data_IF_703886668445
#
_entry.id   IF_703886668445
#
_cell.length_a   1.000
_cell.length_b   1.000
_cell.length_c   1.000
_cell.angle_alpha   90.00
_cell.angle_beta   90.00
_cell.angle_gamma   90.00
#
_symmetry.space_group_name_H-M   'P 1'
#
loop_
_entity.id
_entity.type
_entity.pdbx_description
1 polymer ?
#
# COMPACT_ATOMS: atom_id res chain seq x y z
N UNK A 1 -23.13 -21.93 67.61
CA UNK A 1 -23.61 -20.83 66.93
C UNK A 1 -23.11 -19.50 66.94
N UNK A 2 -22.08 -18.75 66.01
CA UNK A 2 -21.82 -17.28 65.93
C UNK A 2 -20.29 -17.33 66.46
N UNK A 3 -19.74 -17.05 65.61
CA UNK A 3 -17.99 -16.52 65.99
C UNK A 3 -18.10 -15.18 65.40
N UNK A 4 -17.34 -14.64 66.47
CA UNK A 4 -16.71 -12.69 66.30
C UNK A 4 -16.81 -12.30 64.74
N UNK A 5 -16.92 -11.19 64.48
CA UNK A 5 -17.03 -10.11 63.17
C UNK A 5 -15.33 -9.38 63.51
N UNK A 6 -14.06 -9.41 62.92
CA UNK A 6 -13.03 -8.98 63.19
C UNK A 6 -13.30 -7.66 62.51
N UNK A 7 -13.32 -6.41 62.75
CA UNK A 7 -13.43 -5.19 62.32
C UNK A 7 -11.26 -4.57 62.17
N UNK A 8 -11.18 -4.46 61.41
CA UNK A 8 -9.56 -4.03 61.09
C UNK A 8 -9.55 -2.68 60.66
N UNK A 9 -8.74 -1.83 61.14
CA UNK A 9 -8.96 -0.21 61.02
C UNK A 9 -7.70 0.11 60.86
N UNK A 10 -7.48 0.98 59.16
CA UNK A 10 -6.60 2.23 59.15
C UNK A 10 -4.91 1.29 58.72
N UNK A 11 -4.21 2.13 58.01
CA UNK A 11 -3.91 3.42 57.88
C UNK A 11 -3.41 4.11 56.80
N UNK A 12 -4.00 5.59 56.21
CA UNK A 12 -3.88 6.37 55.53
C UNK A 12 -2.60 6.32 54.23
N UNK A 13 -3.87 6.38 53.11
CA UNK A 13 -3.13 6.40 51.93
C UNK A 13 -3.72 8.01 51.43
N UNK A 14 -2.34 8.52 50.94
CA UNK A 14 -2.17 9.91 50.77
C UNK A 14 -3.03 10.08 49.29
N UNK A 15 -3.70 11.24 49.22
CA UNK A 15 -4.55 11.46 48.38
C UNK A 15 -3.61 11.86 46.87
N UNK A 16 -3.27 11.03 46.17
CA UNK A 16 -2.55 11.02 45.02
C UNK A 16 -3.77 11.92 44.18
N UNK A 17 -3.50 13.38 43.98
CA UNK A 17 -4.72 14.13 43.03
C UNK A 17 -4.65 13.29 41.54
N UNK A 18 -5.39 12.46 41.17
CA UNK A 18 -5.45 12.14 39.39
C UNK A 18 -5.67 13.48 39.02
N UNK A 19 -4.36 13.84 38.36
CA UNK A 19 -4.62 14.85 37.08
C UNK A 19 -5.45 14.01 36.13
N UNK A 20 -6.67 13.98 35.68
CA UNK A 20 -7.85 12.98 34.59
C UNK A 20 -7.19 13.76 33.58
N UNK A 21 -6.52 12.57 33.17
CA UNK A 21 -6.21 11.86 31.14
C UNK A 21 -7.38 12.41 31.17
N UNK A 22 -7.61 13.92 30.14
CA UNK A 22 -8.16 14.34 29.10
C UNK A 22 -9.00 12.99 27.91
N UNK A 23 -9.35 12.05 27.90
CA UNK A 23 -9.71 11.70 26.91
C UNK A 23 -10.07 12.69 25.68
N UNK A 24 -10.05 13.71 25.36
CA UNK A 24 -10.42 14.32 24.72
C UNK A 24 -8.74 14.89 24.05
N UNK A 25 -7.66 14.25 24.50
CA UNK A 25 -6.31 14.66 24.61
C UNK A 25 -5.99 13.79 23.43
N UNK A 26 -6.26 11.99 23.45
CA UNK A 26 -5.79 10.91 22.67
C UNK A 26 -6.47 11.13 21.47
N UNK A 27 -7.56 11.84 20.93
CA UNK A 27 -8.36 12.20 19.99
C UNK A 27 -8.22 13.12 18.78
N UNK A 28 -7.28 14.12 19.75
CA UNK A 28 -6.69 15.69 19.11
C UNK A 28 -5.38 14.80 18.19
N UNK A 29 -4.51 13.83 18.35
CA UNK A 29 -3.25 13.53 17.83
C UNK A 29 -3.84 12.07 16.85
N UNK A 30 -5.19 11.55 16.84
CA UNK A 30 -5.25 10.41 15.98
C UNK A 30 -5.72 11.47 15.07
N UNK A 31 -6.10 12.70 14.60
CA UNK A 31 -6.70 13.71 13.82
C UNK A 31 -5.39 14.52 13.26
N UNK A 32 -4.80 14.09 13.25
CA UNK A 32 -3.19 14.89 12.44
C UNK A 32 -3.54 14.27 11.32
N UNK A 33 -4.05 15.43 10.31
CA UNK A 33 -4.20 15.68 9.08
C UNK A 33 -3.25 14.90 8.02
N UNK A 34 -4.14 13.54 7.92
CA UNK A 34 -3.43 12.83 6.95
C UNK A 34 -3.59 13.37 5.34
N UNK A 35 -2.65 14.78 5.28
CA UNK A 35 -3.01 14.96 4.08
C UNK A 35 -1.64 14.75 2.77
N UNK A 36 -2.29 13.53 2.01
CA UNK A 36 -1.46 13.27 1.08
C UNK A 36 -0.85 14.00 -0.08
N UNK A 37 0.37 14.96 0.99
CA UNK A 37 0.88 15.45 -0.33
C UNK A 37 1.72 14.94 -1.05
N UNK A 38 2.17 14.79 -2.34
CA UNK A 38 3.24 14.73 -3.41
C UNK A 38 4.03 15.66 -3.52
N UNK A 39 5.20 15.25 -3.11
CA UNK A 39 6.40 15.96 -4.21
C UNK A 39 6.70 15.78 -5.35
N UNK A 40 7.28 16.63 -6.19
CA UNK A 40 7.80 16.20 -7.77
C UNK A 40 8.83 15.49 -7.64
N UNK A 41 10.15 14.99 -6.77
CA UNK A 41 10.81 14.40 -6.27
C UNK A 41 10.26 12.55 -6.27
N UNK A 42 9.21 12.50 -5.69
CA UNK A 42 8.55 11.14 -5.23
C UNK A 42 7.97 10.68 -7.12
N UNK A 43 7.66 12.05 -7.65
CA UNK A 43 6.76 11.92 -8.99
C UNK A 43 7.99 11.07 -9.74
N UNK A 44 8.98 11.88 -9.99
CA UNK A 44 10.00 10.81 -10.30
C UNK A 44 10.51 9.92 -10.44
N UNK A 45 10.39 9.30 -9.07
CA UNK A 45 10.81 8.31 -8.31
C UNK A 45 9.62 7.24 -8.93
N UNK A 46 8.69 7.58 -8.79
CA UNK A 46 7.34 6.71 -9.48
C UNK A 46 7.67 6.56 -11.07
N UNK A 47 8.10 7.67 -12.05
CA UNK A 47 8.36 7.01 -13.37
C UNK A 47 8.85 6.59 -13.39
N UNK A 48 10.29 6.83 -12.92
CA UNK A 48 11.57 6.05 -13.15
C UNK A 48 11.16 4.46 -12.68
N UNK A 49 10.72 3.97 -11.94
CA UNK A 49 9.92 3.01 -11.40
C UNK A 49 9.17 2.06 -12.30
N UNK A 50 8.31 3.20 -13.44
CA UNK A 50 7.28 2.64 -14.19
C UNK A 50 7.84 2.85 -15.60
N UNK A 51 9.00 3.32 -15.82
CA UNK A 51 9.79 3.43 -17.14
C UNK A 51 8.78 4.32 -17.40
N UNK A 52 8.59 5.49 -17.05
CA UNK A 52 7.99 6.43 -17.47
C UNK A 52 8.82 7.75 -17.90
N UNK A 53 9.38 8.28 -19.16
CA UNK A 53 9.50 9.98 -19.00
C UNK A 53 8.78 10.80 -18.79
N UNK A 54 8.46 11.64 -17.71
CA UNK A 54 7.81 12.68 -17.97
C UNK A 54 8.35 14.04 -18.41
N UNK A 55 7.78 14.71 -19.20
CA UNK A 55 8.78 16.23 -19.28
C UNK A 55 8.33 17.04 -18.20
N UNK A 56 9.31 17.36 -18.00
CA UNK A 56 9.17 18.42 -17.13
C UNK A 56 8.11 19.59 -17.11
N UNK A 57 7.59 20.25 -17.96
CA UNK A 57 6.08 21.16 -18.30
C UNK A 57 5.14 20.59 -17.65
N UNK A 58 4.86 18.62 -17.59
CA UNK A 58 3.74 18.29 -17.38
C UNK A 58 3.55 17.58 -15.52
N UNK A 59 5.58 17.64 -14.88
CA UNK A 59 5.37 17.36 -13.38
C UNK A 59 4.80 18.02 -12.38
N UNK A 60 3.76 19.22 -12.79
CA UNK A 60 2.95 20.14 -11.81
C UNK A 60 1.76 19.66 -11.78
N UNK A 61 1.40 19.37 -13.02
CA UNK A 61 0.15 18.83 -13.51
C UNK A 61 -0.32 17.58 -13.18
N UNK A 62 0.68 16.52 -13.35
CA UNK A 62 0.85 15.19 -12.43
C UNK A 62 0.79 15.15 -11.31
N UNK A 63 1.75 15.83 -10.80
CA UNK A 63 1.68 15.72 -9.27
C UNK A 63 0.55 16.73 -8.19
N UNK A 64 -0.21 17.47 -8.63
CA UNK A 64 -1.48 18.22 -8.39
C UNK A 64 -2.95 16.64 -8.89
N UNK A 65 -2.38 16.37 -9.85
CA UNK A 65 -3.57 15.06 -10.25
C UNK A 65 -3.78 14.08 -9.34
N UNK A 66 -2.53 13.36 -9.51
CA UNK A 66 -2.28 12.44 -8.82
C UNK A 66 -2.77 12.42 -6.92
N UNK A 67 -2.25 13.36 -6.36
CA UNK A 67 -2.87 13.87 -5.32
C UNK A 67 -4.13 13.82 -5.07
N UNK A 68 -5.10 14.28 -6.12
CA UNK A 68 -6.00 14.65 -6.03
C UNK A 68 -7.03 12.89 -5.88
N UNK A 69 -6.45 12.33 -6.76
CA UNK A 69 -6.65 10.58 -6.74
C UNK A 69 -5.92 10.06 -5.58
N UNK A 70 -4.99 10.31 -4.79
CA UNK A 70 -4.47 9.75 -3.31
C UNK A 70 -5.58 10.09 -1.98
N UNK A 71 -6.51 11.66 -2.35
CA UNK A 71 -6.88 11.99 -1.53
C UNK A 71 -8.34 11.48 -1.91
N UNK A 72 -8.78 10.93 -3.10
CA UNK A 72 -9.89 10.57 -2.88
C UNK A 72 -10.10 8.93 -2.56
N UNK A 73 -8.76 8.42 -2.13
CA UNK A 73 -8.56 6.39 -2.11
C UNK A 73 -8.51 7.01 -0.66
N UNK A 74 -8.00 7.59 0.34
CA UNK A 74 -8.07 8.13 1.66
C UNK A 74 -9.33 7.61 2.18
N UNK A 75 -10.54 8.42 1.36
CA UNK A 75 -12.07 7.95 2.09
C UNK A 75 -12.07 7.03 2.70
N UNK A 76 -11.24 5.75 1.51
CA UNK A 76 -11.55 4.03 1.92
C UNK A 76 -11.42 4.12 3.43
N UNK A 77 -10.07 5.06 3.86
CA UNK A 77 -8.98 4.00 5.33
C UNK A 77 -10.44 4.58 6.73
N UNK A 78 -11.94 5.23 6.23
CA UNK A 78 -12.76 5.48 7.27
C UNK A 78 -13.21 3.76 7.49
N UNK A 79 -13.13 3.27 6.67
CA UNK A 79 -14.10 1.52 6.81
C UNK A 79 -12.98 0.73 8.12
N UNK A 80 -13.39 0.08 8.76
CA UNK A 80 -12.82 -0.84 9.36
C UNK A 80 -12.78 -2.30 8.75
N UNK A 81 -11.33 -2.52 8.35
CA UNK A 81 -11.32 -3.79 7.71
C UNK A 81 -10.60 -4.70 8.46
N UNK A 82 -10.32 -4.59 9.92
CA UNK A 82 -9.57 -5.39 10.78
C UNK A 82 -9.61 -6.71 10.77
N UNK A 83 -10.98 -7.35 10.97
CA UNK A 83 -11.60 -8.59 10.80
C UNK A 83 -11.91 -9.43 9.66
N UNK A 84 -11.32 -8.91 8.60
CA UNK A 84 -12.11 -9.40 6.89
C UNK A 84 -10.71 -9.65 6.27
N UNK A 85 -11.18 -10.82 5.72
CA UNK A 85 -9.48 -11.52 4.73
C UNK A 85 -9.79 -10.56 3.50
N UNK A 86 -8.46 -10.46 2.70
CA UNK A 86 -8.49 -9.27 1.33
C UNK A 86 -9.36 -10.34 0.23
N UNK A 87 -9.75 -10.02 -0.39
CA UNK A 87 -10.57 -10.72 -2.10
C UNK A 87 -9.49 -10.53 -2.87
N UNK A 88 -8.89 -11.64 -3.67
CA UNK A 88 -7.59 -12.01 -4.22
C UNK A 88 -8.05 -12.37 -5.56
N UNK A 89 -9.08 -13.46 -5.54
CA UNK A 89 -9.95 -13.60 -7.04
C UNK A 89 -11.30 -13.77 -6.27
N UNK A 90 -12.37 -13.02 -7.02
CA UNK A 90 -13.56 -13.23 -6.75
C UNK A 90 -14.14 -14.25 -7.21
N UNK A 91 -13.47 -15.65 -7.68
CA UNK A 91 -13.81 -16.95 -8.08
C UNK A 91 -13.14 -17.84 -7.39
N UNK A 92 -13.54 -18.29 -6.51
CA UNK A 92 -12.96 -19.49 -5.45
C UNK A 92 -12.66 -20.49 -6.37
N UNK A 93 -11.53 -20.45 -7.24
CA UNK A 93 -10.59 -21.44 -8.27
C UNK A 93 -9.11 -22.07 -7.28
N UNK A 94 -9.03 -23.54 -7.68
CA UNK A 94 -8.07 -24.48 -7.22
C UNK A 94 -7.16 -23.98 -8.35
N UNK A 95 -5.98 -24.42 -8.05
CA UNK A 95 -4.99 -24.19 -8.72
C UNK A 95 -5.15 -24.96 -10.26
N UNK A 96 -5.20 -24.97 -11.13
CA UNK A 96 -5.23 -25.41 -12.28
C UNK A 96 -4.11 -25.94 -13.04
N UNK A 97 -3.40 -26.94 -13.10
CA UNK A 97 -2.16 -28.33 -13.57
C UNK A 97 -2.43 -27.74 -15.00
N UNK A 98 -1.13 -27.21 -15.59
CA UNK A 98 -0.73 -27.38 -16.95
C UNK A 98 0.24 -29.00 -16.86
N UNK A 99 0.06 -30.39 -17.84
CA UNK A 99 0.55 -31.31 -17.95
C UNK A 99 2.24 -30.83 -18.17
N UNK A 100 2.97 -31.48 -17.92
CA UNK A 100 4.15 -31.67 -18.36
C UNK A 100 4.59 -32.31 -19.92
N UNK A 101 3.65 -31.83 -20.90
CA UNK A 101 3.74 -32.25 -22.45
C UNK A 101 4.26 -30.77 -23.19
N UNK A 102 5.09 -31.10 -24.48
CA UNK A 102 5.92 -30.40 -25.63
C UNK A 102 5.07 -29.93 -25.71
N UNK A 103 4.31 -28.38 -26.39
CA UNK A 103 3.34 -27.93 -27.24
C UNK A 103 3.72 -27.33 -28.46
N UNK A 104 4.63 -26.91 -28.41
CA UNK A 104 5.66 -25.49 -28.95
C UNK A 104 6.15 -25.96 -30.39
N UNK A 105 6.02 -25.46 -31.52
CA UNK A 105 6.51 -24.85 -32.73
C UNK A 105 7.05 -23.90 -32.74
N UNK A 106 8.61 -24.04 -33.56
CA UNK A 106 8.69 -22.72 -34.09
C UNK A 106 7.97 -21.83 -35.04
N UNK A 107 7.76 -20.82 -34.55
CA UNK A 107 6.99 -20.00 -35.22
C UNK A 107 7.65 -17.90 -34.90
N UNK A 108 9.14 -18.57 -35.07
CA UNK A 108 10.02 -17.29 -35.50
C UNK A 108 9.37 -15.71 -36.28
N UNK A 109 9.45 -16.49 -37.21
CA UNK A 109 9.05 -15.45 -38.35
C UNK A 109 7.90 -14.84 -38.08
N UNK A 110 7.03 -15.51 -37.63
CA UNK A 110 5.94 -14.61 -37.19
C UNK A 110 5.89 -14.17 -35.97
N UNK A 111 7.15 -14.18 -34.80
CA UNK A 111 7.00 -13.51 -33.32
C UNK A 111 7.66 -12.25 -34.32
N UNK A 112 8.40 -12.63 -34.69
CA UNK A 112 9.50 -11.49 -35.54
C UNK A 112 8.73 -10.42 -36.36
N UNK A 113 7.88 -10.82 -36.98
CA UNK A 113 7.14 -9.55 -38.19
C UNK A 113 6.64 -8.31 -37.08
N UNK A 114 6.13 -8.25 -36.16
CA UNK A 114 5.85 -7.23 -35.40
C UNK A 114 6.90 -6.83 -34.58
N UNK A 115 8.71 -7.21 -34.69
CA UNK A 115 9.47 -6.73 -33.76
C UNK A 115 10.12 -5.15 -34.07
N UNK A 116 10.64 -3.83 -33.50
CA UNK A 116 11.22 -2.95 -33.93
C UNK A 116 12.58 -3.24 -34.29
N UNK A 117 12.89 -4.37 -34.21
CA UNK A 117 14.41 -4.47 -34.76
C UNK A 117 14.67 -5.89 -34.41
N UNK A 118 15.51 -6.79 -35.77
CA UNK A 118 15.62 -8.14 -35.36
C UNK A 118 16.46 -8.38 -36.21
N UNK A 119 17.71 -9.27 -36.46
CA UNK A 119 18.79 -9.70 -37.22
C UNK A 119 19.55 -11.06 -36.75
N UNK A 120 19.61 -11.60 -37.84
CA UNK A 120 19.98 -12.96 -37.64
C UNK A 120 19.12 -13.91 -37.03
N UNK A 121 17.63 -13.92 -36.66
CA UNK A 121 16.57 -14.72 -35.80
C UNK A 121 16.70 -13.95 -34.45
N UNK A 122 17.30 -13.04 -33.48
CA UNK A 122 17.03 -12.35 -32.44
C UNK A 122 16.48 -10.99 -32.41
N UNK A 123 16.29 -10.67 -31.61
CA UNK A 123 15.58 -9.64 -31.03
C UNK A 123 17.18 -8.33 -30.69
N UNK A 124 16.86 -7.08 -31.52
CA UNK A 124 18.03 -6.10 -31.01
C UNK A 124 17.66 -5.34 -29.67
N UNK A 125 18.66 -5.27 -28.88
CA UNK A 125 18.38 -4.26 -27.97
C UNK A 125 19.41 -3.31 -27.64
N UNK A 126 19.13 -2.11 -27.42
CA UNK A 126 20.58 -1.23 -26.63
C UNK A 126 21.25 -1.96 -25.58
N UNK A 127 22.83 -2.52 -25.81
CA UNK A 127 23.68 -2.98 -25.10
C UNK A 127 23.25 -2.25 -23.47
N UNK A 128 23.55 -2.43 -22.42
CA UNK A 128 23.47 -2.00 -21.12
C UNK A 128 24.90 -1.79 -20.87
N UNK A 129 25.40 -0.34 -21.07
CA UNK A 129 27.06 -0.13 -20.41
C UNK A 129 27.06 0.97 -19.24
N UNK A 130 27.66 0.45 -18.51
CA UNK A 130 27.75 1.60 -17.24
C UNK A 130 29.00 2.48 -17.53
#
# INVERSE_FOLDING_TARGET
MRSGALQWRSPDRTQHRILGSDPNQANRNAQQENNVTIQSEQLETIAKLARLETPGDQVAKLTHDLGQILDFVEQMQKVDTSAIEPLSNPLEMTQRLRKDEVTESNQREKFQAIAPATENGLYLVPKVID
#
